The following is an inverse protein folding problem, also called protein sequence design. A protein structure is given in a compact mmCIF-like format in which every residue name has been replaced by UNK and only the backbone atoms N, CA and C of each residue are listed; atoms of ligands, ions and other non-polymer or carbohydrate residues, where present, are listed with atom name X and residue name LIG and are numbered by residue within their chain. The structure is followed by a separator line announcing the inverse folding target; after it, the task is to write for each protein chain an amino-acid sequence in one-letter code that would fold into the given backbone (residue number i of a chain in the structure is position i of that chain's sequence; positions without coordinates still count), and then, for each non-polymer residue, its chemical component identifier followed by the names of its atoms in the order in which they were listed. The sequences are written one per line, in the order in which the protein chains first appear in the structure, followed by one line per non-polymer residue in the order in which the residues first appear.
data_IF_002801552852
#
_entry.id   IF_002801552852
#
_cell.length_a   1.000
_cell.length_b   1.000
_cell.length_c   1.000
_cell.angle_alpha   90.00
_cell.angle_beta   90.00
_cell.angle_gamma   90.00
#
_symmetry.space_group_name_H-M   'P 1'
#
loop_
_entity.id
_entity.type
_entity.pdbx_description
1 polymer ?
#
# COMPACT_ATOMS: atom_id res chain seq x y z
N UNK A 1 18.14 -11.71 0.90
CA UNK A 1 17.67 -12.26 -0.06
C UNK A 1 17.39 -12.41 -1.48
N UNK A 2 18.19 -12.37 -2.33
CA UNK A 2 17.46 -12.14 -3.83
C UNK A 2 16.58 -12.53 -4.19
N UNK A 3 15.87 -11.37 -4.94
CA UNK A 3 14.59 -12.39 -6.43
C UNK A 3 14.96 -11.29 -7.45
N UNK A 4 13.78 -11.38 -8.07
CA UNK A 4 13.50 -10.43 -9.86
C UNK A 4 13.70 -8.69 -8.92
N UNK A 5 12.40 -9.01 -8.03
CA UNK A 5 12.02 -7.80 -7.59
C UNK A 5 13.14 -7.14 -6.71
N UNK A 6 14.57 -7.47 -5.95
CA UNK A 6 15.46 -6.58 -5.05
C UNK A 6 16.37 -6.54 -6.07
N UNK A 7 16.58 -7.56 -7.42
CA UNK A 7 17.15 -6.74 -8.45
C UNK A 7 17.44 -5.67 -9.45
N UNK A 8 15.85 -5.30 -9.87
CA UNK A 8 15.08 -4.06 -9.99
C UNK A 8 15.20 -3.10 -10.20
N UNK A 9 14.66 -3.54 -8.20
CA UNK A 9 14.70 -1.83 -7.63
C UNK A 9 15.71 -1.76 -6.53
N UNK A 10 16.95 -2.50 -6.53
CA UNK A 10 17.64 -1.97 -5.81
C UNK A 10 17.98 -2.01 -4.33
N UNK A 11 17.14 -2.74 -4.01
CA UNK A 11 16.68 -2.86 -2.86
C UNK A 11 17.45 -4.33 -1.90
N UNK A 12 17.68 -3.57 -0.72
CA UNK A 12 18.69 -5.21 0.17
C UNK A 12 16.98 -6.52 0.07
N UNK A 13 16.12 -5.60 1.24
CA UNK A 13 14.93 -6.85 1.11
C UNK A 13 13.62 -7.02 0.19
N UNK A 14 13.14 -7.97 0.05
CA UNK A 14 11.67 -8.02 -1.12
C UNK A 14 10.78 -7.32 -0.17
N UNK A 15 10.85 -6.16 0.41
CA UNK A 15 9.66 -5.76 1.00
C UNK A 15 9.32 -4.20 0.84
N UNK A 16 8.20 -4.17 0.07
CA UNK A 16 7.59 -2.53 -0.07
C UNK A 16 6.55 -1.99 1.25
N UNK A 17 7.01 -1.14 1.49
CA UNK A 17 5.71 -0.21 2.21
C UNK A 17 4.90 0.31 1.17
N UNK A 18 3.65 0.19 1.08
CA UNK A 18 2.56 0.41 0.22
C UNK A 18 2.34 2.00 0.59
N UNK A 19 1.95 2.82 -1.00
CA UNK A 19 1.49 4.28 -0.45
C UNK A 19 0.31 4.53 -0.01
N UNK A 20 0.28 5.10 1.17
CA UNK A 20 -1.12 5.70 1.91
C UNK A 20 -1.09 6.77 1.78
N UNK A 21 -2.60 7.35 1.48
CA UNK A 21 -2.86 8.71 1.62
C UNK A 21 -3.15 8.95 3.03
N UNK A 22 -1.96 10.22 3.67
CA UNK A 22 -1.81 10.97 4.50
C UNK A 22 -1.12 10.48 5.82
N UNK A 23 -0.75 8.54 5.42
CA UNK A 23 0.11 8.09 5.95
C UNK A 23 1.23 8.18 5.57
N UNK A 24 1.42 7.75 4.79
CA UNK A 24 3.24 7.04 3.68
C UNK A 24 3.64 8.46 2.94
N UNK A 25 4.33 9.51 4.40
CA UNK A 25 5.07 11.10 3.84
C UNK A 25 6.70 10.45 3.84
N UNK A 26 7.45 11.48 3.41
CA UNK A 26 8.89 11.61 3.51
C UNK A 26 9.38 10.83 4.44
N UNK A 27 9.31 10.92 6.13
CA UNK A 27 9.97 10.67 7.22
C UNK A 27 9.53 8.89 6.89
N UNK A 28 8.86 8.26 6.70
CA UNK A 28 8.18 6.70 7.00
C UNK A 28 8.60 5.98 5.61
N UNK A 29 8.84 6.86 4.45
CA UNK A 29 9.43 6.53 3.07
C UNK A 29 11.16 5.77 3.47
N UNK A 30 11.33 7.52 4.20
CA UNK A 30 12.93 7.07 4.18
C UNK A 30 13.60 5.94 5.12
N UNK A 31 12.29 6.19 5.92
CA UNK A 31 13.06 5.12 7.12
C UNK A 31 12.99 3.13 6.58
N UNK A 32 12.16 3.20 5.99
CA UNK A 32 11.36 2.13 5.25
C UNK A 32 12.75 1.77 4.41
N UNK A 33 13.40 2.53 3.35
CA UNK A 33 14.34 2.49 2.40
C UNK A 33 15.64 2.28 3.64
N UNK A 34 15.78 3.19 4.40
CA UNK A 34 17.13 2.76 5.41
C UNK A 34 17.14 1.83 6.00
N UNK A 35 15.83 0.85 5.85
CA UNK A 35 15.95 -0.46 6.85
C UNK A 35 15.78 -1.15 5.68
N UNK A 36 16.29 -1.07 4.50
CA UNK A 36 16.59 -1.88 3.62
C UNK A 36 15.15 -2.49 2.67
N UNK A 37 14.07 -2.13 2.15
CA UNK A 37 12.98 -2.54 2.02
C UNK A 37 12.67 -1.32 1.02
N UNK A 38 11.82 -1.18 0.28
CA UNK A 38 11.27 0.22 -0.31
C UNK A 38 10.11 1.01 0.07
N UNK A 39 10.70 2.26 0.51
CA UNK A 39 9.74 2.58 0.97
C UNK A 39 8.88 3.52 -0.19
N UNK A 40 7.08 3.60 0.16
CA UNK A 40 6.94 5.08 -0.75
C UNK A 40 6.08 6.06 -0.04
N UNK A 41 5.99 7.29 -0.87
CA UNK A 41 5.36 8.13 -0.43
C UNK A 41 3.90 8.50 -0.62
N UNK A 42 2.58 8.37 -0.28
CA UNK A 42 1.38 7.98 -0.74
C UNK A 42 0.89 9.32 -1.34
N UNK A 43 0.92 9.51 -2.23
CA UNK A 43 0.37 10.87 -3.27
C UNK A 43 -1.30 10.94 -2.85
N UNK A 44 -1.71 10.19 -2.58
CA UNK A 44 -3.00 9.97 -2.43
C UNK A 44 -4.07 11.36 -3.43
N UNK A 45 -4.88 11.89 -2.51
CA UNK A 45 -5.71 13.36 -2.56
C UNK A 45 -4.99 14.63 -2.80
N UNK A 46 -3.14 14.28 -2.30
CA UNK A 46 -2.45 15.41 -2.09
C UNK A 46 -1.94 16.27 -3.92
N UNK A 47 -1.53 17.76 -3.83
CA UNK A 47 -1.44 18.32 -4.76
C UNK A 47 0.15 18.02 -4.99
N UNK A 48 0.39 18.62 -6.21
CA UNK A 48 1.78 18.60 -7.27
C UNK A 48 3.12 19.05 -6.14
N UNK A 49 2.44 19.98 -5.45
CA UNK A 49 4.05 20.69 -4.73
C UNK A 49 3.96 20.18 -3.45
N UNK A 50 2.77 19.49 -2.61
CA UNK A 50 3.29 18.86 -1.77
C UNK A 50 3.87 17.31 -1.68
N UNK A 51 3.77 17.02 -3.18
CA UNK A 51 4.61 15.74 -3.28
C UNK A 51 6.12 15.84 -3.65
N UNK A 52 5.94 17.42 -4.40
CA UNK A 52 7.53 17.95 -4.62
C UNK A 52 8.22 18.02 -3.58
N UNK A 53 7.84 18.66 -2.39
CA UNK A 53 8.40 18.37 -0.98
C UNK A 53 8.71 17.48 -0.15
N UNK A 54 7.49 16.47 -0.52
CA UNK A 54 8.07 15.04 0.14
C UNK A 54 9.54 14.33 -0.62
N UNK A 55 9.06 14.46 -1.93
CA UNK A 55 10.47 14.06 -2.51
C UNK A 55 11.58 14.73 -2.23
N UNK A 56 11.43 16.20 -2.11
CA UNK A 56 12.61 16.71 -1.69
C UNK A 56 13.20 16.51 -0.12
N UNK A 57 12.48 16.31 0.44
CA UNK A 57 12.83 15.75 2.08
C UNK A 57 13.53 14.66 2.09
N UNK A 58 12.57 13.46 1.33
CA UNK A 58 12.70 12.05 1.68
C UNK A 58 14.73 12.03 0.84
N UNK A 59 15.34 12.98 -0.28
CA UNK A 59 16.16 12.66 -0.16
C UNK A 59 16.91 13.36 0.52
N UNK A 60 16.70 14.53 1.64
CA UNK A 60 17.69 14.86 2.89
C UNK A 60 17.83 13.69 4.02
N UNK A 61 17.07 12.47 3.69
CA UNK A 61 16.56 11.57 4.70
C UNK A 61 17.42 10.20 4.20
N UNK A 62 17.49 10.07 3.34
CA UNK A 62 17.89 9.03 2.69
C UNK A 62 18.67 8.66 1.40
N UNK A 63 20.00 8.23 1.03
CA UNK A 63 20.49 7.95 -0.31
C UNK A 63 19.84 6.69 -0.72
N UNK A 64 18.88 5.55 -0.16
CA UNK A 64 18.06 4.47 -0.57
C UNK A 64 17.18 4.97 -1.72
N UNK A 65 16.98 3.61 -2.67
CA UNK A 65 15.67 4.19 -3.42
C UNK A 65 14.82 4.23 -3.01
N UNK A 66 13.68 4.95 -2.92
CA UNK A 66 12.19 4.99 -2.89
C UNK A 66 11.38 5.99 -4.19
N UNK A 67 10.22 5.59 -3.91
CA UNK A 67 9.13 5.48 -4.45
C UNK A 67 7.92 6.97 -4.50
N UNK A 68 7.03 6.81 -5.74
CA UNK A 68 6.03 7.86 -4.75
C UNK A 68 4.93 6.90 -5.36
N UNK A 69 3.83 6.64 -4.90
CA UNK A 69 2.24 6.15 -5.21
C UNK A 69 1.14 7.87 -6.33
N UNK A 70 1.00 7.12 -7.18
CA UNK A 70 0.03 8.02 -8.02
C UNK A 70 -1.39 6.90 -7.68
N UNK A 71 -2.37 7.76 -7.11
CA UNK A 71 -3.47 7.48 -7.26
C UNK A 71 -3.94 8.16 -8.96
N UNK A 72 -4.30 7.39 -9.69
CA UNK A 72 -4.40 8.36 -11.01
C UNK A 72 -6.26 8.91 -11.39
N UNK A 73 -7.08 8.53 -10.37
CA UNK A 73 -7.94 9.51 -10.44
C UNK A 73 -7.98 10.86 -9.53
N UNK A 74 -6.49 11.13 -9.25
CA UNK A 74 -6.18 12.62 -8.93
C UNK A 74 -6.38 13.55 -9.64
N UNK A 75 -7.18 14.69 -9.44
CA UNK A 75 -7.18 15.61 -10.53
C UNK A 75 -5.43 16.45 -10.63
N UNK A 76 -4.67 16.18 -10.19
CA UNK A 76 -3.71 16.74 -10.59
C UNK A 76 -2.77 15.34 -10.49
N UNK A 77 -2.59 14.08 -10.85
CA UNK A 77 -2.31 13.30 -11.44
C UNK A 77 -0.80 13.48 -12.33
N UNK A 78 -1.60 14.37 -13.55
CA UNK A 78 -1.14 14.61 -14.82
C UNK A 78 0.35 15.52 -14.18
N UNK A 79 0.75 16.36 -13.35
CA UNK A 79 1.66 17.66 -12.72
C UNK A 79 2.42 16.55 -11.80
N UNK A 80 1.53 15.42 -10.59
CA UNK A 80 2.41 14.76 -10.11
C UNK A 80 3.44 14.13 -11.08
N UNK A 81 2.95 13.10 -11.80
CA UNK A 81 3.46 12.45 -12.54
C UNK A 81 4.97 13.04 -13.67
N UNK A 82 4.79 14.68 -13.94
CA UNK A 82 5.98 15.45 -14.30
C UNK A 82 6.76 15.40 -12.84
N UNK A 83 6.65 15.97 -12.06
CA UNK A 83 7.18 16.00 -10.60
C UNK A 83 7.96 14.89 -10.57
N UNK A 84 7.41 13.54 -10.09
CA UNK A 84 8.04 12.58 -9.95
C UNK A 84 9.50 12.52 -11.49
N UNK A 85 9.47 12.58 -12.60
CA UNK A 85 10.30 12.50 -13.79
C UNK A 85 11.18 13.76 -13.32
N UNK A 86 10.80 15.13 -12.84
CA UNK A 86 11.79 16.01 -12.95
C UNK A 86 12.84 15.42 -11.71
N UNK A 87 12.62 14.82 -10.99
CA UNK A 87 13.17 14.41 -9.76
C UNK A 87 13.51 13.08 -9.67
N UNK A 88 13.42 12.45 -10.96
CA UNK A 88 14.50 11.32 -10.99
C UNK A 88 14.11 10.30 -9.97
N UNK A 89 12.88 10.28 -9.27
CA UNK A 89 11.89 9.05 -8.44
C UNK A 89 12.50 7.86 -8.88
N UNK A 90 12.97 6.92 -8.10
CA UNK A 90 13.13 5.30 -8.80
C UNK A 90 12.02 4.62 -9.10
N UNK A 91 11.03 5.08 -8.26
CA UNK A 91 9.99 3.62 -8.47
C UNK A 91 8.63 4.72 -8.40
N UNK A 92 7.66 4.46 -9.48
CA UNK A 92 6.28 4.80 -9.07
C UNK A 92 5.64 3.43 -9.50
N UNK A 93 4.63 3.81 -8.29
CA UNK A 93 3.40 2.30 -7.70
C UNK A 93 1.94 3.27 -8.55
N UNK A 94 1.32 2.73 -8.73
CA UNK A 94 0.35 3.66 -9.59
C UNK A 94 -1.18 2.48 -9.38
N UNK A 95 -2.61 3.65 -8.65
CA UNK A 95 -3.90 2.91 -8.30
C UNK A 95 -4.93 3.83 -9.23
N UNK A 96 -5.74 2.78 -9.30
CA UNK A 96 -7.01 3.75 -9.49
C UNK A 96 -7.21 4.18 -10.74
N UNK A 97 -6.15 3.43 -12.54
CA UNK A 97 -6.36 3.33 -13.43
C UNK A 97 -5.53 3.07 -14.39
N UNK A 98 -5.03 3.02 -15.38
CA UNK A 98 -4.05 3.15 -15.74
C UNK A 98 -3.07 4.08 -16.41
N UNK A 99 -1.84 3.51 -16.35
CA UNK A 99 -0.32 4.40 -16.11
C UNK A 99 0.25 4.87 -17.56
N UNK A 100 -0.77 4.20 -18.92
CA UNK A 100 -0.33 3.78 -19.99
C UNK A 100 0.13 5.17 -20.59
N UNK A 101 -0.54 6.75 -19.92
CA UNK A 101 -0.10 7.58 -20.68
C UNK A 101 1.14 8.70 -20.08
N UNK A 102 1.58 8.13 -19.15
CA UNK A 102 2.57 8.38 -18.57
C UNK A 102 4.06 7.61 -19.01
N UNK A 103 3.69 6.48 -19.35
CA UNK A 103 4.97 5.40 -19.41
C UNK A 103 6.64 5.87 -20.62
N UNK A 104 5.83 6.45 -21.26
CA UNK A 104 7.52 7.07 -22.13
C UNK A 104 7.75 8.04 -21.23
N UNK A 105 7.06 8.83 -20.75
CA UNK A 105 7.89 10.07 -20.17
C UNK A 105 8.39 9.09 -18.64
N UNK A 106 7.86 8.06 -18.33
CA UNK A 106 8.43 7.90 -17.05
C UNK A 106 9.94 6.66 -17.51
N UNK A 107 9.62 6.10 -18.32
CA UNK A 107 10.71 4.98 -19.25
C UNK A 107 12.01 6.08 -19.96
N UNK A 108 11.51 7.03 -20.22
CA UNK A 108 12.85 7.83 -20.65
C UNK A 108 14.08 8.75 -19.59
N UNK A 109 13.27 8.48 -18.25
CA UNK A 109 13.40 9.19 -16.74
C UNK A 109 14.00 7.93 -16.28
N UNK A 110 14.20 6.39 -16.56
CA UNK A 110 14.73 5.85 -16.15
C UNK A 110 13.69 4.79 -14.91
N UNK A 111 12.40 5.66 -14.54
CA UNK A 111 11.59 4.80 -13.36
C UNK A 111 10.97 3.79 -13.59
N UNK A 112 11.19 2.89 -12.56
CA UNK A 112 10.45 1.76 -12.33
C UNK A 112 8.91 2.06 -12.50
N UNK A 113 8.50 1.24 -12.95
CA UNK A 113 6.62 1.61 -12.89
C UNK A 113 6.21 0.32 -12.65
N UNK A 114 5.02 0.20 -11.56
CA UNK A 114 4.95 -1.04 -10.39
C UNK A 114 3.24 -0.68 -10.51
N UNK A 115 1.93 -0.63 -11.08
CA UNK A 115 0.89 -0.91 -10.54
C UNK A 115 0.22 -1.38 -9.87
N UNK A 116 -0.50 -1.50 -8.42
CA UNK A 116 -1.52 -2.12 -8.22
C UNK A 116 -2.57 -2.72 -9.22
N UNK A 117 -3.09 -3.70 -8.83
CA UNK A 117 -4.04 -4.92 -9.80
C UNK A 117 -4.23 -5.70 -9.05
N UNK A 118 -5.87 -5.72 -9.20
CA UNK A 118 -6.83 -6.48 -8.55
C UNK A 118 -7.31 -7.57 -9.41
N UNK A 119 -7.23 -7.84 -10.64
CA UNK A 119 -7.31 -9.06 -11.09
C UNK A 119 -5.98 -9.35 -11.93
N UNK A 120 -6.48 -10.79 -13.00
CA UNK A 120 -5.40 -11.30 -13.90
C UNK A 120 -5.43 -10.23 -15.47
N UNK A 121 -6.77 -9.85 -15.60
CA UNK A 121 -7.11 -8.97 -16.96
C UNK A 121 -6.12 -7.54 -16.87
N UNK A 122 -6.19 -6.94 -15.46
CA UNK A 122 -5.21 -5.65 -15.08
C UNK A 122 -4.02 -6.38 -15.21
N UNK A 123 -3.54 -7.27 -14.63
CA UNK A 123 -2.08 -7.43 -14.58
C UNK A 123 -1.64 -7.55 -16.04
N UNK A 124 -2.18 -8.34 -17.33
CA UNK A 124 -2.12 -8.86 -18.31
C UNK A 124 -1.80 -7.36 -19.16
N UNK A 125 -2.85 -6.20 -18.66
CA UNK A 125 -2.65 -4.92 -19.47
C UNK A 125 -1.60 -4.19 -18.73
N UNK A 126 -1.36 -4.19 -18.03
CA UNK A 126 0.21 -3.43 -17.09
C UNK A 126 0.87 -3.69 -17.71
N UNK A 127 1.17 -4.94 -18.17
CA UNK A 127 2.72 -5.76 -18.56
C UNK A 127 2.68 -5.24 -20.13
N UNK A 128 1.22 -5.37 -21.37
CA UNK A 128 1.13 -4.68 -22.15
C UNK A 128 1.87 -3.35 -22.19
N UNK A 129 1.38 -2.39 -21.39
CA UNK A 129 1.72 -0.88 -21.25
C UNK A 129 2.91 -0.82 -20.60
N UNK A 130 3.66 -1.68 -20.48
CA UNK A 130 5.23 -2.06 -20.03
C UNK A 130 5.58 -1.72 -18.65
N UNK A 131 5.00 -2.08 -17.62
CA UNK A 131 5.25 -2.34 -16.30
C UNK A 131 6.56 -3.14 -15.98
N UNK A 132 6.88 -2.46 -15.21
CA UNK A 132 8.45 -3.43 -14.73
C UNK A 132 8.02 -4.34 -13.73
N UNK A 133 7.10 -4.00 -12.71
CA UNK A 133 6.67 -5.32 -11.95
C UNK A 133 5.07 -4.30 -12.09
N UNK A 134 3.98 -6.04 -11.26
CA UNK A 134 2.91 -5.59 -10.89
C UNK A 134 2.92 -5.64 -8.98
N UNK A 135 1.61 -5.29 -8.29
CA UNK A 135 1.64 -5.13 -6.92
C UNK A 135 -0.03 -6.06 -7.18
N UNK A 136 -0.02 -7.22 -6.99
CA UNK A 136 -1.33 -7.89 -6.75
C UNK A 136 -2.00 -7.99 -5.48
N UNK A 137 -3.07 -6.82 -5.32
CA UNK A 137 -3.54 -6.76 -4.24
C UNK A 137 -4.57 -7.17 -3.82
N UNK A 138 -4.67 -8.07 -2.83
CA UNK A 138 -6.33 -8.85 -2.50
C UNK A 138 -7.00 -8.33 -1.39
N UNK A 139 -8.55 -8.54 -1.56
CA UNK A 139 -9.34 -7.76 -0.78
C UNK A 139 -9.27 -7.71 0.91
N UNK A 140 -7.61 -8.72 0.84
CA UNK A 140 -7.82 -7.92 2.62
C UNK A 140 -6.84 -7.19 3.17
N UNK A 141 -6.98 -6.18 2.13
CA UNK A 141 -5.83 -5.08 2.01
C UNK A 141 -6.85 -3.95 2.66
N UNK A 142 -6.30 -3.21 3.96
CA UNK A 142 -7.13 -1.43 4.23
C UNK A 142 -6.96 -0.51 2.80
N UNK A 143 -8.06 0.35 2.81
CA UNK A 143 -8.64 1.38 1.95
C UNK A 143 -9.17 0.73 1.00
N UNK A 144 -8.94 0.94 -0.24
CA UNK A 144 -9.65 0.70 -2.10
C UNK A 144 -9.56 -0.68 -1.95
N UNK A 145 -10.48 -1.63 -2.17
CA UNK A 145 -9.77 -3.10 -2.20
C UNK A 145 -10.74 -3.60 -3.38
N UNK A 146 -10.18 -4.81 -4.33
CA UNK A 146 -11.05 -5.41 -5.24
C UNK A 146 -11.40 -6.94 -4.35
N UNK A 147 -11.65 -7.49 -5.17
CA UNK A 147 -13.07 -8.63 -4.54
C UNK A 147 -12.03 -9.71 -4.29
N UNK A 148 -11.51 -9.90 -4.93
CA UNK A 148 -10.29 -10.97 -4.41
C UNK A 148 -9.38 -11.60 -3.82
N UNK A 149 -9.25 -12.53 -2.61
CA UNK A 149 -8.17 -13.00 -1.77
C UNK A 149 -6.80 -13.05 -2.28
N UNK A 150 -5.88 -12.69 -1.39
CA UNK A 150 -4.63 -13.13 -2.21
C UNK A 150 -4.00 -14.34 -2.30
N UNK A 151 -4.17 -15.19 -1.53
CA UNK A 151 -4.00 -16.58 -1.37
C UNK A 151 -4.57 -16.65 -2.63
N UNK A 152 -5.69 -16.57 -3.70
CA UNK A 152 -5.87 -16.81 -5.51
C UNK A 152 -5.21 -15.91 -6.17
N UNK A 153 -5.39 -14.67 -5.43
CA UNK A 153 -5.18 -14.10 -6.83
C UNK A 153 -3.48 -14.05 -7.15
N UNK A 154 -2.72 -13.85 -6.23
CA UNK A 154 -1.43 -14.11 -6.36
C UNK A 154 -0.92 -15.07 -7.50
N UNK A 155 -1.18 -16.17 -7.16
CA UNK A 155 -1.04 -17.48 -8.07
C UNK A 155 -1.74 -17.49 -9.55
N UNK A 156 -2.76 -17.11 -9.63
CA UNK A 156 -3.06 -16.77 -11.05
C UNK A 156 -2.44 -15.50 -11.67
N UNK A 157 -2.49 -14.43 -11.05
CA UNK A 157 -1.24 -13.16 -11.21
C UNK A 157 -0.24 -13.66 -11.82
N UNK A 158 0.66 -14.46 -10.74
CA UNK A 158 2.05 -15.42 -11.58
C UNK A 158 2.47 -15.74 -12.79
N UNK A 159 0.93 -17.02 -12.75
CA UNK A 159 0.73 -17.66 -14.19
C UNK A 159 0.83 -17.01 -14.94
N UNK A 160 0.17 -15.47 -15.43
CA UNK A 160 -0.34 -14.84 -16.56
C UNK A 160 0.25 -13.78 -16.80
N UNK A 161 1.39 -13.33 -16.75
CA UNK A 161 2.56 -12.38 -16.80
C UNK A 161 3.80 -12.94 -16.23
N UNK A 162 4.87 -12.28 -17.37
CA UNK A 162 6.14 -12.44 -17.09
C UNK A 162 7.24 -11.74 -16.50
N UNK A 163 6.28 -10.70 -15.64
CA UNK A 163 7.21 -9.42 -15.03
C UNK A 163 7.14 -10.08 -13.50
N UNK A 164 7.71 -9.49 -12.41
CA UNK A 164 7.95 -9.77 -11.40
C UNK A 164 6.42 -9.30 -10.65
N UNK A 165 5.63 -9.98 -9.90
CA UNK A 165 4.36 -10.06 -9.07
C UNK A 165 4.73 -9.67 -7.61
N UNK A 166 4.16 -8.75 -7.03
CA UNK A 166 4.64 -8.38 -5.83
C UNK A 166 2.97 -8.94 -4.70
N UNK A 167 3.14 -9.35 -4.19
CA UNK A 167 1.80 -9.92 -2.92
C UNK A 167 1.53 -8.66 -2.24
N UNK A 168 -0.10 -8.64 -2.13
CA UNK A 168 0.08 -7.00 -1.24
C UNK A 168 -1.57 -7.72 -0.79
N UNK A 169 -1.54 -7.44 0.54
CA UNK A 169 -2.88 -7.63 1.28
C UNK A 169 -3.23 -9.56 2.17
N UNK A 170 -3.11 -8.56 3.67
CA UNK A 170 -3.07 -10.00 4.65
C UNK A 170 -1.90 -9.86 5.14
N UNK A 171 -0.88 -9.83 4.64
CA UNK A 171 0.49 -9.46 4.81
C UNK A 171 0.87 -8.85 6.25
N UNK A 172 1.21 -9.33 7.61
CA UNK A 172 1.98 -8.58 8.37
C UNK A 172 3.66 -9.16 8.97
N UNK A 173 3.46 -10.50 8.67
CA UNK A 173 4.82 -11.49 9.22
C UNK A 173 5.75 -12.22 9.04
N UNK A 174 6.59 -12.89 8.61
CA UNK A 174 7.16 -13.60 8.22
C UNK A 174 6.35 -14.64 7.48
N UNK A 175 5.52 -15.38 8.25
CA UNK A 175 4.21 -16.21 8.22
C UNK A 175 4.03 -15.91 6.67
N UNK A 176 3.15 -14.21 6.22
CA UNK A 176 2.75 -13.85 5.03
C UNK A 176 3.97 -13.84 4.07
N UNK A 177 4.82 -13.69 4.52
CA UNK A 177 5.91 -13.10 3.60
C UNK A 177 6.58 -14.41 2.66
N UNK A 178 6.23 -15.58 3.56
CA UNK A 178 6.87 -17.27 3.08
C UNK A 178 5.52 -17.77 2.51
N UNK A 179 4.24 -16.69 2.73
CA UNK A 179 3.41 -17.77 1.82
C UNK A 179 3.21 -17.16 0.61
N UNK A 180 3.57 -15.95 0.67
CA UNK A 180 3.48 -14.97 -0.71
C UNK A 180 4.48 -15.41 -1.26
N UNK A 181 5.63 -15.83 -1.02
CA UNK A 181 7.11 -16.56 -1.98
C UNK A 181 6.24 -17.75 -2.31
N UNK A 182 5.63 -19.07 -1.65
CA UNK A 182 5.39 -20.22 -2.29
C UNK A 182 4.16 -19.86 -2.86
N UNK A 183 3.25 -18.85 -2.84
CA UNK A 183 2.13 -18.83 -4.46
C UNK A 183 3.12 -18.00 -5.38
N UNK A 184 4.77 -17.60 -6.02
CA UNK A 184 4.95 -17.27 -6.45
C UNK A 184 5.48 -15.93 -6.68
N UNK A 185 5.19 -15.04 -5.39
CA UNK A 185 5.49 -13.86 -5.62
C UNK A 185 7.28 -13.45 -5.64
N UNK A 186 7.53 -12.53 -6.17
CA UNK A 186 9.26 -11.79 -6.06
C UNK A 186 9.29 -10.93 -4.90
N UNK A 187 8.22 -10.85 -3.80
CA UNK A 187 8.40 -9.77 -2.95
C UNK A 187 7.34 -9.49 -2.65
N UNK A 188 6.67 -8.66 -1.27
CA UNK A 188 5.70 -8.07 -0.87
C UNK A 188 5.47 -7.03 -0.50
N UNK A 189 3.99 -6.38 -0.40
CA UNK A 189 4.04 -5.19 -0.08
C UNK A 189 2.90 -5.28 1.30
N UNK A 190 3.77 -4.57 2.14
CA UNK A 190 2.43 -3.98 3.50
C UNK A 190 2.16 -3.02 3.70
N UNK A 191 1.40 -2.89 4.42
CA UNK A 191 0.54 -1.26 4.32
C UNK A 191 0.42 -0.82 6.22
N UNK A 192 -0.97 -1.98 6.41
CA UNK A 192 -1.18 -1.99 8.18
C UNK A 192 0.17 -1.68 9.21
N UNK A 193 0.91 -2.35 9.21
CA UNK A 193 1.57 -2.99 9.94
C UNK A 193 2.45 -1.90 10.17
N UNK A 194 3.11 -1.15 8.61
CA UNK A 194 3.73 0.38 8.54
C UNK A 194 3.08 1.61 9.55
N UNK A 195 1.95 1.62 9.21
CA UNK A 195 1.54 2.56 10.06
C UNK A 195 1.43 2.66 11.72
N UNK A 196 1.94 1.33 12.18
CA UNK A 196 2.08 0.79 13.55
C UNK A 196 3.58 1.33 13.90
N UNK A 197 4.03 1.74 13.34
CA UNK A 197 5.79 2.15 13.30
C UNK A 197 6.05 3.32 14.23
N UNK A 198 7.25 3.43 14.55
CA UNK A 198 7.64 4.46 15.14
C UNK A 198 8.20 5.86 14.09
N UNK A 199 8.13 5.43 13.17
CA UNK A 199 8.45 6.49 12.43
C UNK A 199 7.38 6.78 10.83
N UNK A 200 6.22 6.41 11.70
CA UNK A 200 5.00 6.95 10.91
C UNK A 200 4.44 8.02 12.02
N UNK A 201 3.99 9.33 11.10
CA UNK A 201 3.91 10.10 11.64
C UNK A 201 1.94 10.39 12.11
N UNK A 202 1.34 9.49 12.00
CA UNK A 202 0.03 9.41 12.11
C UNK A 202 -0.12 9.74 13.49
N UNK A 203 -1.10 9.76 13.96
CA UNK A 203 -1.87 10.02 15.45
C UNK A 203 -1.61 8.84 16.32
N UNK A 204 -1.09 8.82 18.00
CA UNK A 204 -1.03 8.17 18.23
C UNK A 204 -2.40 6.58 18.46
N UNK A 205 -3.39 7.82 19.07
CA UNK A 205 -5.09 7.28 18.54
C UNK A 205 -5.19 6.14 17.66
N UNK A 206 -4.78 6.24 16.74
CA UNK A 206 -4.89 5.24 15.35
C UNK A 206 -3.95 4.26 15.23
N UNK A 207 -2.46 4.57 15.89
CA UNK A 207 -2.06 3.43 16.30
C UNK A 207 -2.58 2.40 16.94
N UNK A 208 -2.30 2.99 18.29
CA UNK A 208 -3.08 2.48 19.44
C UNK A 208 -4.18 1.49 19.04
N UNK A 209 -5.25 1.99 18.08
CA UNK A 209 -6.69 1.15 17.41
C UNK A 209 -5.93 0.13 16.88
N UNK A 210 -5.00 0.44 15.70
CA UNK A 210 -4.49 -1.01 14.99
C UNK A 210 -3.69 -2.42 16.12
N UNK A 211 -2.88 -1.66 16.76
CA UNK A 211 -2.41 -2.43 17.86
C UNK A 211 -3.72 -3.10 18.75
N UNK A 212 -4.65 -2.53 19.10
CA UNK A 212 -5.47 -3.28 19.59
C UNK A 212 -6.92 -4.26 19.40
N UNK A 213 -6.37 -4.04 17.32
CA UNK A 213 -7.84 -4.74 16.53
C UNK A 213 -7.39 -6.37 16.92
N UNK A 214 -8.72 -6.82 16.97
CA UNK A 214 -8.95 -8.38 16.61
C UNK A 214 -8.86 -9.10 14.73
N UNK A 215 -9.39 -9.95 14.96
CA UNK A 215 -9.50 -10.53 13.43
C UNK A 215 -10.62 -10.18 13.29
N UNK A 216 -12.25 -9.55 13.64
CA UNK A 216 -12.75 -9.30 13.09
C UNK A 216 -13.24 -7.68 13.09
N UNK A 217 -12.74 -6.69 13.28
CA UNK A 217 -12.46 -5.41 13.89
C UNK A 217 -12.67 -4.94 12.46
N UNK A 218 -12.14 -5.63 10.63
CA UNK A 218 -12.23 -4.83 9.92
C UNK A 218 -13.66 -4.51 9.02
N UNK A 219 -14.39 -3.60 8.72
CA UNK A 219 -15.57 -3.67 7.77
C UNK A 219 -14.88 -3.31 6.25
N UNK A 220 -16.16 -3.47 5.61
CA UNK A 220 -15.97 -2.78 4.24
C UNK A 220 -17.16 -2.21 4.15
N UNK A 221 -16.61 -0.59 3.54
CA UNK A 221 -18.35 0.25 3.36
C UNK A 221 -18.07 0.83 1.43
N UNK A 222 -19.15 1.10 1.05
CA UNK A 222 -19.08 1.50 0.01
C UNK A 222 -18.97 0.10 -1.77
N UNK A 223 -19.75 -0.56 -1.03
CA UNK A 223 -19.64 -1.99 -2.17
C UNK A 223 -21.51 -1.43 -2.96
N UNK A 224 -22.03 -0.90 -2.40
CA UNK A 224 -23.43 -0.02 -2.86
C UNK A 224 -23.27 1.07 -3.67
N UNK A 225 -21.59 1.32 -3.83
CA UNK A 225 -21.61 2.44 -4.56
C UNK A 225 -20.44 2.28 -5.20
N UNK A 226 -19.71 0.89 -5.69
CA UNK A 226 -18.89 0.57 -6.38
C UNK A 226 -17.68 0.70 -6.20
N UNK A 227 -17.25 1.52 -4.93
CA UNK A 227 -16.08 1.99 -3.86
C UNK A 227 -15.76 1.61 -3.09
N UNK A 228 -15.78 0.00 -2.66
CA UNK A 228 -15.14 -0.65 -1.37
C UNK A 228 -14.14 -0.41 -1.12
N UNK A 229 -14.49 0.33 0.44
CA UNK A 229 -13.41 0.88 1.29
C UNK A 229 -13.28 -0.25 2.92
N UNK A 230 -12.13 -0.67 2.96
CA UNK A 230 -12.00 -1.41 4.24
C UNK A 230 -11.43 -0.66 5.46
N UNK A 231 -12.09 -0.58 6.26
CA UNK A 231 -11.65 0.05 7.86
C UNK A 231 -11.82 -0.53 8.46
N UNK A 232 -10.91 -0.06 9.83
CA UNK A 232 -11.07 -0.58 11.30
C UNK A 232 -12.64 -0.28 11.84
N UNK A 233 -13.65 -1.07 12.43
CA UNK A 233 -14.72 -0.62 12.69
C UNK A 233 -14.53 0.55 14.06
N UNK A 234 -15.52 1.35 13.23
CA UNK A 234 -15.74 2.96 14.74
C UNK A 234 -17.29 2.79 14.39
N UNK A 235 -17.61 3.95 15.28
CA UNK A 235 -18.78 5.06 15.41
C UNK A 235 -18.81 5.30 13.54
N UNK A 236 -18.11 6.00 12.63
CA UNK A 236 -18.47 6.46 11.29
C UNK A 236 -18.73 5.10 10.93
N UNK A 237 -18.40 3.66 10.76
CA UNK A 237 -18.31 2.71 9.62
C UNK A 237 -19.43 1.91 9.97
N UNK A 238 -19.98 2.04 11.34
CA UNK A 238 -21.23 1.85 11.86
C UNK A 238 -22.41 2.46 11.24
N UNK A 239 -22.08 3.83 10.89
CA UNK A 239 -23.17 4.40 10.50
C UNK A 239 -23.30 4.80 9.01
N UNK A 240 -22.35 4.15 8.68
CA UNK A 240 -21.90 4.21 7.09
C UNK A 240 -23.07 3.43 6.65
N UNK A 241 -22.51 1.68 7.75
CA UNK A 241 -23.42 0.09 7.09
C UNK A 241 -24.46 0.30 7.34
N UNK A 242 -25.22 1.54 8.45
CA UNK A 242 -26.60 1.42 8.36
C UNK A 242 -27.36 2.03 7.33
N UNK A 243 -26.91 3.52 7.01
CA UNK A 243 -27.12 4.10 5.95
C UNK A 243 -27.36 3.99 4.70
N UNK A 244 -26.34 3.07 4.12
CA UNK A 244 -26.08 2.32 3.41
C UNK A 244 -27.34 1.07 3.24
N UNK A 245 -27.51 0.06 4.30
CA UNK A 245 -28.47 -0.96 4.17
C UNK A 245 -29.98 -0.06 4.27
N UNK A 246 -30.12 1.05 4.68
CA UNK A 246 -31.39 1.73 4.36
C UNK A 246 -31.89 2.57 3.23
N UNK A 247 -30.71 2.15 2.31
CA UNK A 247 -30.47 2.75 0.75
C UNK A 247 -30.27 3.76 0.65
N UNK A 248 -29.24 4.86 1.52
CA UNK A 248 -29.09 6.25 0.89
C UNK A 248 -28.48 6.44 -0.08
N UNK A 249 -28.47 7.85 -0.47
CA UNK A 249 -27.79 7.74 -2.04
C UNK A 249 -25.90 8.18 -1.55
N UNK A 250 -25.43 8.38 -2.83
CA UNK A 250 -23.98 8.35 -2.65
C UNK A 250 -23.49 9.31 -2.15
N UNK A 251 -24.33 10.63 -2.63
CA UNK A 251 -23.94 11.93 -1.60
C UNK A 251 -24.32 12.03 -0.48
N UNK A 252 -24.81 11.52 0.59
CA UNK A 252 -25.34 11.27 1.52
C UNK A 252 -24.24 10.45 2.19
N UNK A 253 -23.71 9.19 1.27
CA UNK A 253 -22.83 8.44 1.94
C UNK A 253 -21.50 8.97 1.79
N UNK A 254 -21.07 9.94 0.66
CA UNK A 254 -19.58 10.19 0.83
C UNK A 254 -19.51 11.78 1.75
N UNK A 255 -20.74 12.75 1.87
CA UNK A 255 -20.73 13.53 3.22
C UNK A 255 -20.34 13.05 4.35
N UNK A 256 -20.87 11.83 4.55
CA UNK A 256 -20.15 11.04 5.83
C UNK A 256 -18.69 10.77 5.99
N UNK A 257 -17.83 10.69 5.04
CA UNK A 257 -16.76 9.87 4.97
C UNK A 257 -15.74 11.02 4.10
N UNK A 258 -16.09 12.22 3.57
CA UNK A 258 -15.42 13.47 3.36
C UNK A 258 -14.52 13.78 4.37
N UNK A 259 -13.21 14.02 3.79
CA UNK A 259 -11.83 14.47 5.00
C UNK A 259 -11.78 13.42 6.62
N UNK A 260 -12.55 12.16 6.16
CA UNK A 260 -12.36 11.06 7.28
C UNK A 260 -10.89 11.04 7.19
N UNK A 261 -10.18 10.45 6.80
CA UNK A 261 -9.20 10.07 6.64
C UNK A 261 -8.01 10.57 7.35
N UNK A 262 -7.76 12.29 6.40
CA UNK A 262 -7.33 13.19 7.36
C UNK A 262 -7.88 13.43 8.98
N UNK A 263 -8.65 13.50 9.08
CA UNK A 263 -10.10 13.52 10.27
C UNK A 263 -8.24 12.38 11.68
N UNK A 264 -9.14 11.00 11.31
CA UNK A 264 -8.08 9.81 11.96
C UNK A 264 -6.62 9.77 12.12
N UNK A 265 -5.74 10.19 10.57
CA UNK A 265 -4.81 10.16 11.06
C UNK A 265 -3.94 11.59 11.20
N UNK A 266 -4.39 12.86 11.27
CA UNK A 266 -3.99 14.11 11.83
C UNK A 266 -4.36 14.34 13.29
N UNK A 267 -5.79 14.22 13.37
CA UNK A 267 -6.54 15.13 14.07
C UNK A 267 -6.69 13.44 15.16
N UNK A 268 -6.55 12.31 15.21
CA UNK A 268 -6.65 11.63 16.20
C UNK A 268 -8.17 10.96 16.66
N UNK A 269 -8.85 11.29 15.75
CA UNK A 269 -10.51 11.06 15.91
C UNK A 269 -10.77 10.10 15.06
N UNK A 270 -10.25 8.55 15.68
CA UNK A 270 -10.20 7.35 15.39
C UNK A 270 -12.14 6.75 15.52
N UNK A 271 -12.77 7.53 15.95
CA UNK A 271 -14.29 7.13 16.13
C UNK A 271 -15.17 7.58 14.78
N UNK A 272 -15.20 9.33 14.30
CA UNK A 272 -15.29 9.96 13.59
C UNK A 272 -14.73 9.77 12.47
N UNK A 273 -14.03 9.53 12.42
CA UNK A 273 -12.37 8.91 10.91
C UNK A 273 -12.48 8.33 10.43
N UNK A 274 -12.08 7.76 9.29
CA UNK A 274 -11.95 7.13 8.20
C UNK A 274 -10.73 6.14 9.13
N UNK A 275 -10.66 5.16 9.32
CA UNK A 275 -9.11 4.40 9.91
C UNK A 275 -8.58 3.04 9.07
N UNK A 276 -8.35 3.54 7.76
CA UNK A 276 -8.03 2.72 6.54
C UNK A 276 -7.31 1.77 7.24
N UNK A 277 -7.15 0.23 7.29
CA UNK A 277 -6.24 -0.93 7.72
C UNK A 277 -7.04 -2.48 7.23
N UNK A 278 -6.22 -2.81 7.13
CA UNK A 278 -6.40 -4.58 6.03
C UNK A 278 -6.92 -5.62 7.63
N UNK A 279 -7.03 -6.43 7.55
CA UNK A 279 -7.49 -7.70 7.95
C UNK A 279 -6.23 -7.92 9.03
N UNK A 280 -5.02 -8.03 8.07
CA UNK A 280 -4.02 -8.33 8.52
C UNK A 280 -4.22 -7.22 10.28
N UNK A 281 -4.49 -5.99 10.23
CA UNK A 281 -4.44 -5.64 11.46
C UNK A 281 -4.81 -6.25 12.95
N UNK A 282 -5.10 -7.55 12.97
CA UNK A 282 -5.59 -8.55 14.23
C UNK A 282 -4.06 -8.80 14.18
N UNK A 283 -3.11 -8.78 13.14
CA UNK A 283 -0.99 -9.15 13.88
C UNK A 283 -0.61 -8.37 14.51
N UNK A 284 -1.13 -6.81 14.67
CA UNK A 284 0.16 -6.39 14.64
C UNK A 284 -0.13 -5.83 16.60
N UNK A 285 0.77 -6.31 17.00
CA UNK A 285 0.86 -6.55 18.19
C UNK A 285 1.62 -5.67 18.66
N UNK A 286 2.53 -4.38 18.16
CA UNK A 286 2.96 -3.63 18.88
C UNK A 286 3.19 -2.57 18.33
N UNK A 287 3.95 -1.43 18.30
CA UNK A 287 4.69 -0.52 17.68
C UNK A 287 6.27 -0.28 18.01
N UNK A 288 6.66 -1.06 16.87
CA UNK A 288 8.23 -1.11 16.89
C UNK A 288 8.65 -0.19 15.81
N UNK A 289 10.06 -0.22 15.53
CA UNK A 289 10.69 0.28 14.04
C UNK A 289 10.55 0.03 12.89
N UNK A 290 10.63 0.82 11.76
CA UNK A 290 10.41 -0.02 10.34
C UNK A 290 11.93 -1.34 10.41
N UNK A 291 12.73 -0.60 11.26
CA UNK A 291 14.01 -1.64 10.76
C UNK A 291 13.55 -2.87 11.44
N UNK A 292 13.00 -2.46 13.20
CA UNK A 292 12.72 -3.71 13.80
C UNK A 292 11.37 -5.05 13.22
N UNK A 293 10.17 -4.26 12.46
CA UNK A 293 9.36 -5.03 11.39
C UNK A 293 10.40 -5.57 10.24
N UNK A 294 10.97 -5.04 9.56
CA UNK A 294 11.57 -5.98 8.52
C UNK A 294 12.37 -7.03 8.99
N UNK A 295 13.70 -6.44 9.66
CA UNK A 295 14.32 -7.70 10.55
C UNK A 295 13.39 -8.83 10.72
N UNK A 296 12.28 -8.55 11.47
CA UNK A 296 11.66 -9.59 12.05
C UNK A 296 10.51 -10.60 11.05
N UNK A 297 10.11 -9.75 10.09
CA UNK A 297 8.92 -10.50 8.63
C UNK A 297 10.59 -11.09 8.01
N UNK A 298 11.52 -10.24 8.08
CA UNK A 298 12.52 -11.27 6.95
C UNK A 298 13.45 -12.60 7.73
N UNK A 299 13.67 -12.47 9.12
CA UNK A 299 14.18 -13.59 9.93
C UNK A 299 13.25 -14.94 10.12
N UNK A 300 12.15 -14.40 10.06
CA UNK A 300 11.16 -15.41 10.02
C UNK A 300 10.60 -15.85 8.86
N UNK A 301 10.48 -15.27 7.82
CA UNK A 301 10.20 -15.48 6.63
C UNK A 301 11.32 -16.39 6.01
N UNK A 302 12.27 -16.22 6.80
CA UNK A 302 13.75 -16.89 5.85
C UNK A 302 13.87 -18.23 6.57
N UNK A 303 13.48 -18.59 7.53
CA UNK A 303 13.42 -19.70 8.68
C UNK A 303 12.37 -20.35 8.03
N UNK A 304 11.49 -20.18 7.74
CA UNK A 304 10.21 -21.13 7.03
C UNK A 304 10.52 -21.29 5.63
N UNK A 305 11.02 -20.52 4.93
CA UNK A 305 11.28 -20.64 3.60
C UNK A 305 12.15 -22.36 3.55
N UNK A 306 13.36 -22.11 4.57
CA UNK A 306 14.46 -22.49 4.49
C UNK A 306 14.47 -23.94 4.86
N UNK A 307 12.94 -24.12 6.05
CA UNK A 307 13.14 -25.11 7.34
C UNK A 307 12.32 -26.81 5.83
N UNK A 308 11.65 -26.28 5.57
CA UNK A 308 10.89 -27.38 4.66
C UNK A 308 9.62 -27.66 5.37
N UNK A 309 8.58 -28.00 5.07
CA UNK A 309 7.49 -29.39 6.00
C UNK A 309 8.26 -30.35 6.22
N UNK A 310 8.76 -30.58 7.62
CA UNK A 310 8.64 -31.42 7.88
C UNK A 310 7.69 -32.34 8.64
#
# INVERSE_FOLDING_TARGET
MKTALTEILEIEYPIIQGGMAWVAEANLAAAVSNAGGLGIIGAGGADAKWVEDQIIKAKTLTDKPFGVNIMLMNPQADEIAKVVAKHNVKVVTTGAGNPGKYMEMWKNAGIKVMPVVASVAMARMMERCGADAVIAEGTEAGGHIGEITTMVLVPQVVDAVNIPVVAAGGIADGRGFAAAFMLGASGVQMGTSFVATKESTVHDNYKAKIVKAKDIDTKVTGRSTGHPVRNLRNKQTNTYIKLEAEGAGLEQLEKLTLGGLRKAVVDGDVDNGSVMAGQSAGLVKEICSCKDLITKVMTQGEQLLSKGFD
#
